data_IF_369388184751
#
_entry.id   IF_369388184751
#
_cell.length_a   1.000
_cell.length_b   1.000
_cell.length_c   1.000
_cell.angle_alpha   90.00
_cell.angle_beta   90.00
_cell.angle_gamma   90.00
#
_symmetry.space_group_name_H-M   'P 1'
#
loop_
_entity.id
_entity.type
_entity.pdbx_description
1 polymer ?
#
# COMPACT_ATOMS: atom_id res chain seq x y z
N UNK A 1 -23.48 -15.05 -7.71
CA UNK A 1 -22.28 -14.38 -7.61
C UNK A 1 -22.60 -13.56 -6.66
N UNK A 2 -21.47 -13.49 -5.93
CA UNK A 2 -21.51 -12.50 -4.95
C UNK A 2 -20.92 -10.99 -5.14
N UNK A 3 -21.68 -9.78 -4.63
CA UNK A 3 -21.51 -8.71 -5.29
C UNK A 3 -20.03 -8.50 -4.43
N UNK A 4 -19.16 -7.95 -4.70
CA UNK A 4 -17.61 -7.25 -4.02
C UNK A 4 -18.65 -6.20 -2.64
N UNK A 5 -17.84 -6.49 -1.67
CA UNK A 5 -19.06 -6.01 -0.03
C UNK A 5 -17.69 -4.95 0.36
N UNK A 6 -17.34 -3.95 -0.95
CA UNK A 6 -16.61 -2.58 -0.75
C UNK A 6 -16.61 -1.56 -1.83
N UNK A 7 -16.59 -0.69 -1.87
CA UNK A 7 -16.50 0.67 -2.82
C UNK A 7 -15.03 1.50 -2.58
N UNK A 8 -14.34 1.89 -3.59
CA UNK A 8 -13.57 2.67 -3.67
C UNK A 8 -14.04 4.36 -3.39
N UNK A 9 -13.44 5.01 -2.84
CA UNK A 9 -13.69 5.97 -2.83
C UNK A 9 -12.52 6.89 -2.63
N UNK A 10 -11.97 8.64 -2.85
CA UNK A 10 -11.27 9.03 -2.39
C UNK A 10 -10.91 10.11 -1.55
N UNK A 11 -9.73 9.81 -0.53
CA UNK A 11 -9.20 10.06 0.62
C UNK A 11 -10.00 11.52 1.22
N UNK A 12 -10.34 11.70 2.41
CA UNK A 12 -11.27 12.95 3.03
C UNK A 12 -9.86 13.29 4.26
N UNK A 13 -9.41 14.35 4.06
CA UNK A 13 -8.28 14.71 4.52
C UNK A 13 -8.76 15.20 6.00
N UNK A 14 -10.03 15.23 6.39
CA UNK A 14 -11.13 15.44 7.50
C UNK A 14 -10.57 14.64 8.66
N UNK A 15 -11.04 13.25 7.97
CA UNK A 15 -11.80 12.47 8.36
C UNK A 15 -10.67 10.48 8.62
N UNK A 16 -10.13 11.09 7.71
CA UNK A 16 -9.19 9.27 6.91
C UNK A 16 -7.79 9.06 8.14
N UNK A 17 -6.98 10.19 7.94
CA UNK A 17 -6.01 10.13 8.27
C UNK A 17 -5.47 8.99 9.56
N UNK A 18 -6.38 9.34 10.81
CA UNK A 18 -6.21 8.37 12.08
C UNK A 18 -6.44 6.92 11.40
N UNK A 19 -7.73 6.78 10.91
CA UNK A 19 -8.06 5.20 10.84
C UNK A 19 -6.96 4.89 9.36
N UNK A 20 -6.44 5.68 8.51
CA UNK A 20 -5.81 4.91 7.48
C UNK A 20 -3.92 4.66 8.20
N UNK A 21 -3.63 5.72 9.29
CA UNK A 21 -2.51 4.99 9.66
C UNK A 21 -2.19 4.07 10.99
N UNK A 22 -3.37 3.90 11.01
CA UNK A 22 -3.88 2.19 12.45
C UNK A 22 -4.18 1.36 11.56
N UNK A 23 -4.90 1.41 9.96
CA UNK A 23 -5.42 0.30 8.79
C UNK A 23 -3.45 -0.26 8.86
N UNK A 24 -2.86 1.30 8.41
CA UNK A 24 -1.16 0.38 7.99
C UNK A 24 -0.48 0.33 8.90
N UNK A 25 -0.71 0.38 9.97
CA UNK A 25 0.40 -0.06 11.32
C UNK A 25 -0.43 -1.47 11.35
N UNK A 26 -1.49 -1.85 11.89
CA UNK A 26 -2.08 -3.46 11.21
C UNK A 26 -1.53 -4.36 10.24
N UNK A 27 -1.54 -3.59 9.59
CA UNK A 27 -1.08 -4.62 8.30
C UNK A 27 0.27 -4.56 8.16
N UNK A 28 1.07 -3.71 8.74
CA UNK A 28 2.43 -3.54 9.04
C UNK A 28 3.04 -4.41 9.81
N UNK A 29 2.26 -4.70 10.80
CA UNK A 29 3.20 -5.72 11.65
C UNK A 29 2.70 -6.76 11.46
N UNK A 30 2.12 -7.65 10.59
CA UNK A 30 2.30 -8.66 9.73
C UNK A 30 3.33 -8.64 8.88
N UNK A 31 3.07 -7.73 7.82
CA UNK A 31 3.94 -7.44 6.75
C UNK A 31 5.77 -7.20 6.59
N UNK A 32 5.25 -6.13 7.98
CA UNK A 32 6.75 -5.77 8.51
C UNK A 32 7.27 -5.65 9.74
N UNK A 33 7.10 -6.92 9.58
CA UNK A 33 7.80 -7.22 11.56
C UNK A 33 9.36 -7.09 11.42
N UNK A 34 9.82 -7.38 10.55
CA UNK A 34 10.94 -7.30 10.60
C UNK A 34 11.84 -5.93 10.74
N UNK A 35 10.96 -4.69 10.56
CA UNK A 35 11.71 -3.16 10.82
C UNK A 35 11.68 -3.23 12.78
N UNK A 36 10.94 -3.70 13.15
CA UNK A 36 10.38 -3.81 14.86
C UNK A 36 9.34 -2.85 15.09
N UNK A 37 8.40 -2.94 16.15
CA UNK A 37 7.29 -1.93 16.58
C UNK A 37 8.10 -0.37 16.58
N UNK A 38 9.01 -0.32 17.09
CA UNK A 38 9.18 1.16 17.36
C UNK A 38 9.27 2.17 16.31
N UNK A 39 10.25 1.51 14.81
CA UNK A 39 10.24 2.12 13.33
C UNK A 39 8.65 2.27 12.98
N UNK A 40 7.88 0.77 13.49
CA UNK A 40 6.75 1.03 12.65
C UNK A 40 5.77 2.21 13.10
N UNK A 41 5.85 2.32 14.68
CA UNK A 41 5.15 3.74 15.12
C UNK A 41 5.94 4.73 15.08
N UNK A 42 7.09 4.68 14.65
CA UNK A 42 8.00 6.10 14.29
C UNK A 42 6.92 6.50 12.53
N UNK A 43 6.98 5.44 11.58
CA UNK A 43 6.16 5.58 10.17
C UNK A 43 4.88 5.78 10.57
N UNK A 44 4.02 5.23 11.14
CA UNK A 44 2.65 5.93 11.58
C UNK A 44 2.53 6.83 11.37
N UNK A 45 3.10 7.40 12.61
CA UNK A 45 3.00 9.02 12.70
C UNK A 45 3.62 9.71 11.46
N UNK A 46 4.68 9.33 10.50
CA UNK A 46 4.74 10.24 9.13
C UNK A 46 3.97 9.80 8.39
N UNK A 47 2.91 9.38 8.46
CA UNK A 47 1.93 8.80 7.72
C UNK A 47 1.11 9.93 7.33
N UNK A 48 0.24 10.20 8.50
CA UNK A 48 -0.61 10.71 8.91
C UNK A 48 -0.41 12.44 8.78
N UNK A 49 0.86 13.03 9.34
CA UNK A 49 1.66 14.27 8.94
C UNK A 49 2.13 15.00 7.78
N UNK A 50 2.61 13.78 7.11
CA UNK A 50 3.80 13.86 5.76
C UNK A 50 3.10 13.24 4.21
N UNK A 51 3.09 11.61 4.66
CA UNK A 51 2.78 10.73 3.32
C UNK A 51 1.56 11.27 2.81
N UNK A 52 0.14 11.22 3.48
CA UNK A 52 -0.94 10.96 3.40
C UNK A 52 -1.57 12.55 2.66
N UNK A 53 -1.14 13.78 3.31
CA UNK A 53 -1.11 15.19 2.48
C UNK A 53 -0.63 15.60 1.53
N UNK A 54 0.70 14.86 1.24
CA UNK A 54 1.55 14.98 -0.51
C UNK A 54 0.64 13.71 -1.41
N UNK A 55 0.13 12.80 -0.93
CA UNK A 55 -0.43 11.71 -2.01
C UNK A 55 -1.67 11.60 -2.48
N UNK A 56 -2.14 11.51 -3.53
CA UNK A 56 -3.53 11.10 -4.30
C UNK A 56 -3.43 9.77 -3.41
N UNK A 57 -4.83 9.74 -2.77
CA UNK A 57 -5.09 8.64 -1.80
C UNK A 57 -6.47 7.87 -2.27
N UNK A 58 -6.80 6.65 -2.30
CA UNK A 58 -8.20 6.11 -2.61
C UNK A 58 -7.97 5.00 -1.47
N UNK A 59 -9.35 4.68 -1.06
CA UNK A 59 -9.79 4.39 -0.36
C UNK A 59 -10.80 3.25 -0.52
N UNK A 60 -10.69 1.94 -0.06
CA UNK A 60 -11.64 1.31 -0.38
C UNK A 60 -12.01 0.61 1.42
N UNK A 61 -13.34 1.18 0.82
CA UNK A 61 -14.37 1.19 2.24
C UNK A 61 -15.40 -0.21 2.28
N UNK A 62 -15.86 -0.42 3.48
CA UNK A 62 -17.11 -1.22 3.27
C UNK A 62 -18.27 -0.49 3.67
N UNK A 63 -19.52 -1.20 3.45
CA UNK A 63 -21.09 -0.31 3.13
C UNK A 63 -21.42 0.28 4.59
N UNK A 64 -20.28 -0.06 5.88
CA UNK A 64 -20.70 0.87 6.97
C UNK A 64 -19.79 1.79 7.34
N UNK A 65 -19.41 2.05 6.19
CA UNK A 65 -17.73 3.25 6.11
C UNK A 65 -16.21 3.05 6.68
N UNK A 66 -16.44 1.56 7.03
CA UNK A 66 -15.19 0.76 7.47
C UNK A 66 -14.14 0.90 6.58
N UNK A 67 -13.02 1.66 6.47
CA UNK A 67 -12.14 1.67 5.41
C UNK A 67 -11.39 0.07 5.89
N UNK A 68 -11.34 -0.42 4.62
CA UNK A 68 -10.55 -1.52 4.48
C UNK A 68 -9.22 -1.84 3.55
N UNK A 69 -9.18 -1.01 3.22
CA UNK A 69 -7.85 -0.29 2.34
C UNK A 69 -6.96 0.57 1.72
N UNK A 70 -6.02 0.76 1.08
CA UNK A 70 -5.88 2.01 0.57
C UNK A 70 -4.97 1.80 -0.38
N UNK A 71 -4.68 2.84 -1.43
CA UNK A 71 -3.11 3.19 -2.23
C UNK A 71 -3.14 4.39 -2.28
N UNK A 72 -1.77 4.59 -2.22
CA UNK A 72 -1.41 6.16 -2.51
C UNK A 72 -0.42 6.28 -3.44
N UNK A 73 -0.78 7.31 -4.30
CA UNK A 73 0.08 7.97 -5.39
C UNK A 73 0.63 9.22 -5.67
N UNK A 74 2.30 9.09 -5.77
CA UNK A 74 2.71 9.66 -6.15
C UNK A 74 3.41 10.22 -7.98
N UNK A 75 2.48 10.98 -8.23
CA UNK A 75 2.22 11.09 -9.68
C UNK A 75 2.16 9.29 -9.91
N UNK A 76 3.27 8.40 -10.62
CA UNK A 76 3.48 6.97 -11.11
C UNK A 76 3.53 6.25 -10.30
N UNK A 77 4.37 6.69 -8.92
CA UNK A 77 4.76 5.36 -7.95
C UNK A 77 4.04 5.52 -6.53
N UNK A 78 4.04 4.19 -6.14
CA UNK A 78 2.64 3.88 -5.14
C UNK A 78 3.72 3.91 -4.30
N UNK A 79 3.36 4.91 -3.77
CA UNK A 79 4.01 5.19 -1.68
C UNK A 79 3.62 3.84 -1.04
N UNK A 80 2.47 3.44 -1.22
CA UNK A 80 1.78 2.34 -0.22
C UNK A 80 0.40 1.75 -0.89
N UNK A 81 0.50 0.16 -0.71
CA UNK A 81 -0.66 -0.31 -1.03
C UNK A 81 -0.90 -1.40 0.69
N UNK A 82 -2.09 -1.32 0.95
CA UNK A 82 -2.80 -1.80 2.23
C UNK A 82 -4.04 -2.05 2.09
N UNK A 83 -3.46 -3.70 2.92
CA UNK A 83 -4.74 -4.23 3.17
C UNK A 83 -5.34 -4.34 4.43
N UNK A 84 -5.96 -3.92 5.84
CA UNK A 84 -6.42 -4.71 6.43
C UNK A 84 -6.35 -6.31 6.83
N UNK A 85 -5.63 -6.68 7.94
CA UNK A 85 -5.52 -7.92 7.73
C UNK A 85 -6.47 -8.90 7.83
N UNK A 86 -7.97 -8.20 8.33
CA UNK A 86 -9.09 -9.22 8.38
C UNK A 86 -10.03 -9.21 7.57
N UNK A 87 -9.53 -8.16 6.11
CA UNK A 87 -10.18 -8.23 4.90
C UNK A 87 -8.93 -8.65 3.63
N UNK A 88 -8.00 -9.12 3.95
CA UNK A 88 -7.24 -10.04 2.78
C UNK A 88 -7.89 -10.90 2.36
N UNK A 89 -7.56 -11.34 0.57
CA UNK A 89 -8.15 -12.49 0.18
C UNK A 89 -9.83 -11.99 -0.59
N UNK A 90 -10.17 -10.69 -0.56
CA UNK A 90 -11.42 -10.38 -0.76
C UNK A 90 -11.03 -9.35 -2.15
N UNK A 91 -10.07 -9.81 -2.97
CA UNK A 91 -9.70 -8.87 -4.29
C UNK A 91 -9.49 -7.12 -4.13
N UNK A 92 -9.63 -6.74 -2.73
CA UNK A 92 -9.29 -5.41 -2.66
C UNK A 92 -8.18 -4.79 -3.17
N UNK A 93 -6.62 -5.66 -3.01
CA UNK A 93 -5.39 -4.56 -3.08
C UNK A 93 -5.45 -4.67 -5.11
N UNK A 94 -6.18 -6.27 -5.48
CA UNK A 94 -6.35 -5.77 -6.92
C UNK A 94 -7.20 -4.50 -7.50
N UNK A 95 -8.48 -4.48 -6.77
CA UNK A 95 -9.10 -3.40 -7.14
C UNK A 95 -8.49 -2.18 -7.29
N UNK A 96 -7.54 -1.65 -6.00
CA UNK A 96 -6.78 -0.51 -6.21
C UNK A 96 -6.12 -0.64 -6.97
N UNK A 97 -5.02 -1.19 -7.48
CA UNK A 97 -4.05 -1.69 -7.96
C UNK A 97 -4.61 -0.97 -9.77
N UNK A 98 -6.15 -1.91 -9.94
CA UNK A 98 -6.83 -1.25 -11.12
C UNK A 98 -6.99 0.03 -11.39
N UNK A 99 -7.41 0.92 -10.56
CA UNK A 99 -7.93 1.72 -10.28
C UNK A 99 -6.64 2.72 -10.58
N UNK A 100 -5.72 2.54 -9.91
CA UNK A 100 -4.57 3.25 -10.36
C UNK A 100 -3.52 2.83 -11.94
N UNK A 101 -4.16 1.31 -12.35
CA UNK A 101 -3.89 1.67 -13.88
C UNK A 101 -5.07 2.39 -14.67
N UNK A 102 -5.86 2.96 -14.31
CA UNK A 102 -6.70 3.10 -15.16
C UNK A 102 -6.43 4.95 -15.18
N UNK A 103 -5.98 5.33 -14.30
CA UNK A 103 -5.50 6.79 -13.59
C UNK A 103 -3.76 7.45 -14.44
N UNK A 104 -3.28 6.06 -14.18
CA UNK A 104 -1.71 6.56 -14.57
C UNK A 104 -1.45 5.57 -16.13
N UNK A 105 -0.25 5.99 -16.74
CA UNK A 105 0.42 5.46 -17.93
C UNK A 105 1.15 4.28 -17.18
N UNK A 106 1.95 3.90 -16.03
CA UNK A 106 3.04 3.29 -15.63
C UNK A 106 2.67 3.62 -14.35
N UNK A 107 3.29 2.71 -13.71
CA UNK A 107 3.03 2.32 -12.08
C UNK A 107 4.19 1.56 -11.74
N UNK A 108 5.09 2.49 -10.99
CA UNK A 108 6.36 2.05 -10.27
C UNK A 108 6.40 1.75 -8.36
N UNK A 109 6.92 0.85 -7.86
CA UNK A 109 6.92 0.85 -6.43
C UNK A 109 8.43 0.06 -6.25
N UNK A 110 8.34 0.54 -4.58
CA UNK A 110 9.44 -0.56 -4.05
C UNK A 110 8.92 -1.71 -3.22
N UNK A 111 9.63 -2.89 -2.88
CA UNK A 111 8.97 -3.75 -1.98
C UNK A 111 10.02 -4.60 -1.41
N UNK A 112 9.83 -4.49 -0.55
CA UNK A 112 11.16 -5.18 0.50
C UNK A 112 11.00 -6.59 0.30
N UNK A 113 12.22 -7.73 0.07
CA UNK A 113 12.16 -8.66 -0.34
C UNK A 113 11.79 -9.48 0.70
N UNK A 114 11.75 -9.42 1.64
CA UNK A 114 11.23 -10.19 2.68
C UNK A 114 9.89 -10.32 3.14
N UNK A 115 9.05 -9.41 2.42
CA UNK A 115 7.41 -9.25 1.93
C UNK A 115 7.18 -10.14 0.90
N UNK A 116 7.61 -11.24 1.28
CA UNK A 116 7.45 -12.78 -0.05
C UNK A 116 5.66 -12.30 -0.48
N UNK A 117 5.01 -12.16 0.35
CA UNK A 117 3.36 -12.29 -0.60
C UNK A 117 3.05 -10.73 -1.16
N UNK A 118 3.26 -10.17 -0.41
CA UNK A 118 3.33 -8.89 -1.71
C UNK A 118 4.00 -8.70 -2.95
N UNK A 119 5.35 -9.29 -2.93
CA UNK A 119 6.30 -9.35 -3.88
C UNK A 119 5.66 -10.04 -4.97
N UNK A 120 4.89 -11.50 -4.41
CA UNK A 120 4.15 -12.25 -5.24
C UNK A 120 3.07 -11.98 -6.43
N UNK A 121 2.56 -10.98 -4.93
CA UNK A 121 1.34 -10.01 -5.71
C UNK A 121 1.78 -9.11 -6.82
N UNK A 122 2.36 -8.77 -6.58
CA UNK A 122 2.52 -7.36 -7.61
C UNK A 122 3.53 -8.60 -8.71
N UNK A 123 4.09 -9.49 -8.88
CA UNK A 123 4.95 -10.23 -9.85
C UNK A 123 3.41 -10.66 -10.60
N UNK A 124 2.90 -11.18 -10.26
CA UNK A 124 1.67 -12.15 -10.41
C UNK A 124 0.74 -11.09 -11.66
N UNK A 125 0.35 -9.73 -10.44
CA UNK A 125 -0.51 -8.70 -11.40
C UNK A 125 0.58 -8.45 -12.63
N UNK A 126 1.65 -8.51 -12.87
CA UNK A 126 2.48 -8.12 -14.30
C UNK A 126 3.47 -6.72 -13.71
N UNK A 127 3.84 -6.99 -12.69
CA UNK A 127 5.08 -6.11 -12.32
C UNK A 127 6.46 -6.38 -12.72
N UNK A 128 7.15 -5.85 -13.23
CA UNK A 128 8.64 -6.59 -13.81
C UNK A 128 9.79 -5.96 -12.43
N UNK A 129 10.59 -6.79 -12.33
CA UNK A 129 11.75 -6.05 -11.66
C UNK A 129 12.52 -5.22 -12.77
N UNK A 130 12.92 -3.98 -11.85
CA UNK A 130 13.90 -3.05 -13.23
C UNK A 130 15.37 -2.82 -12.06
N UNK A 131 14.85 -2.81 -10.73
CA UNK A 131 16.68 -2.79 -10.13
C UNK A 131 16.37 -3.37 -8.27
N UNK A 132 17.59 -3.36 -7.78
CA UNK A 132 17.36 -4.22 -6.69
C UNK A 132 18.34 -3.07 -5.83
N UNK A 133 18.00 -2.92 -4.54
CA UNK A 133 18.93 -2.14 -2.99
C UNK A 133 18.77 -3.05 -2.11
N UNK A 134 20.59 -3.29 -1.84
CA UNK A 134 20.98 -4.08 -0.43
C UNK A 134 20.31 -3.18 0.40
N UNK A 135 19.75 -2.17 0.94
CA UNK A 135 19.53 -1.51 1.59
C UNK A 135 18.11 -0.58 1.51
N UNK A 136 17.69 -0.45 2.54
CA UNK A 136 16.24 0.54 2.75
C UNK A 136 16.92 1.95 2.49
N UNK A 137 15.72 2.85 2.93
CA UNK A 137 15.99 4.06 2.58
C UNK A 137 16.71 4.90 4.00
N UNK A 138 16.41 4.26 4.81
CA UNK A 138 17.15 4.53 6.23
C UNK A 138 18.72 3.72 6.54
N UNK A 139 19.22 3.04 5.42
CA UNK A 139 20.15 2.32 5.32
C UNK A 139 20.17 0.62 5.83
N UNK A 140 19.25 0.53 6.40
CA UNK A 140 19.05 -0.48 7.09
C UNK A 140 19.08 -1.63 6.07
N UNK A 141 19.47 -3.23 6.70
CA UNK A 141 20.26 -3.86 5.80
C UNK A 141 18.60 -4.76 5.02
N UNK A 142 17.65 -4.22 4.83
CA UNK A 142 16.22 -4.75 3.90
C UNK A 142 16.28 -4.63 2.59
N UNK A 143 16.84 -5.63 1.67
CA UNK A 143 17.10 -5.14 0.20
C UNK A 143 15.36 -5.04 -0.06
N UNK A 144 15.44 -4.06 -1.41
CA UNK A 144 14.16 -4.06 -1.74
C UNK A 144 14.61 -3.93 -3.54
N UNK A 145 12.88 -5.12 -3.98
CA UNK A 145 13.17 -4.03 -5.37
C UNK A 145 12.07 -3.56 -5.62
N UNK A 146 12.87 -2.58 -6.71
CA UNK A 146 12.03 -1.59 -7.55
C UNK A 146 11.11 -2.34 -9.04
N UNK A 147 9.72 -2.19 -8.82
CA UNK A 147 9.19 -2.93 -9.58
C UNK A 147 8.26 -2.08 -10.60
N UNK A 148 8.17 -2.42 -11.69
CA UNK A 148 7.68 -1.42 -13.11
C UNK A 148 6.45 -2.24 -13.41
N UNK A 149 5.35 -1.59 -13.85
CA UNK A 149 4.16 -1.49 -14.57
C UNK A 149 3.69 -1.04 -15.66
N UNK A 150 3.97 -0.99 -17.10
CA UNK A 150 3.61 -0.43 -17.84
C UNK A 150 2.12 -0.85 -18.32
N UNK A 151 0.85 0.50 -18.46
CA UNK A 151 -0.24 0.02 -18.82
C UNK A 151 -0.25 -0.19 -20.23
#
# INVERSE_FOLDING_TARGET
>A
MTTPSFHIRAHDPASDPTCLSALWYAASLRAHAFLGQEKLLEHKALIETRYLPMAETWVAEAPDGTPLGFISLLEGYIGGLFVAPGAQGRGIGRALLDLARRRRSALELEVYVENEHALRVYLAYGFREISRREVDDEGLPHANLHLRLEA
#
